data_IF_729308660059
#
_entry.id   IF_729308660059
#
_cell.length_a   1.000
_cell.length_b   1.000
_cell.length_c   1.000
_cell.angle_alpha   90.00
_cell.angle_beta   90.00
_cell.angle_gamma   90.00
#
_symmetry.space_group_name_H-M   'P 1'
#
loop_
_entity.id
_entity.type
_entity.pdbx_description
1 polymer ?
#
# COMPACT_ATOMS: atom_id res chain seq x y z
N UNK A 1 27.36 79.09 22.87
CA UNK A 1 27.97 78.74 23.88
C UNK A 1 28.25 77.16 23.99
N UNK A 2 29.72 76.44 24.00
CA UNK A 2 30.59 76.57 25.16
C UNK A 2 30.27 75.09 25.61
N UNK A 3 30.33 74.35 25.53
CA UNK A 3 30.88 72.65 26.27
C UNK A 3 31.31 72.51 27.26
N UNK A 4 30.87 71.54 27.95
CA UNK A 4 31.36 70.82 29.23
C UNK A 4 31.29 69.34 28.99
N UNK A 5 32.76 68.56 28.80
CA UNK A 5 32.55 67.19 28.31
C UNK A 5 32.65 66.44 29.83
N UNK A 6 32.13 65.59 29.97
CA UNK A 6 32.70 64.66 30.88
C UNK A 6 32.47 63.16 30.37
N UNK A 7 33.69 62.43 30.34
CA UNK A 7 33.98 61.12 30.29
C UNK A 7 33.87 60.30 30.94
N UNK A 8 33.26 59.29 30.76
CA UNK A 8 32.77 58.25 31.68
C UNK A 8 33.38 56.92 30.53
N UNK A 9 34.62 56.50 30.86
CA UNK A 9 35.03 54.83 30.37
C UNK A 9 34.43 54.24 31.77
N UNK A 10 33.54 52.83 31.13
CA UNK A 10 33.49 51.77 31.68
C UNK A 10 33.15 50.61 30.75
N UNK A 11 33.95 49.78 30.85
CA UNK A 11 33.99 48.28 30.39
C UNK A 11 33.09 47.28 30.84
N UNK A 12 32.19 47.25 30.10
CA UNK A 12 31.32 45.83 30.10
C UNK A 12 30.99 45.02 28.80
N UNK A 13 32.30 44.09 28.78
CA UNK A 13 32.38 42.57 28.61
C UNK A 13 30.93 42.45 27.70
N UNK A 14 31.32 41.35 26.10
CA UNK A 14 31.11 40.75 25.42
C UNK A 14 29.54 40.01 25.73
N UNK A 15 28.74 39.61 25.46
CA UNK A 15 27.80 38.79 24.91
C UNK A 15 28.41 37.45 24.79
N UNK A 16 28.23 36.45 25.36
CA UNK A 16 28.92 34.86 25.05
C UNK A 16 27.50 34.17 25.49
N UNK A 17 26.83 33.80 24.40
CA UNK A 17 25.49 32.41 24.27
C UNK A 17 26.13 31.28 25.24
N UNK A 18 25.96 30.78 26.58
CA UNK A 18 26.49 29.59 27.30
C UNK A 18 25.33 28.54 26.00
N UNK A 19 26.00 28.02 25.26
CA UNK A 19 25.46 26.37 24.55
C UNK A 19 24.88 25.63 25.66
N UNK A 20 23.76 25.64 25.79
CA UNK A 20 23.83 24.47 26.33
C UNK A 20 23.67 23.09 25.50
N UNK A 21 24.21 22.30 26.00
CA UNK A 21 23.96 20.61 24.99
C UNK A 21 22.74 20.68 25.33
N UNK A 22 22.19 20.67 24.20
CA UNK A 22 20.95 19.60 23.65
C UNK A 22 21.15 18.42 24.30
N UNK A 23 19.87 17.89 25.30
CA UNK A 23 19.90 16.65 25.40
C UNK A 23 19.75 15.79 23.77
N UNK A 24 20.59 14.92 23.35
CA UNK A 24 20.42 13.87 22.28
C UNK A 24 19.53 12.50 22.72
N UNK A 25 18.81 13.01 22.27
CA UNK A 25 17.75 11.89 22.57
C UNK A 25 18.19 10.83 21.54
N UNK A 26 18.23 9.63 22.09
CA UNK A 26 18.67 8.32 21.40
C UNK A 26 17.51 7.85 20.46
N UNK A 27 17.79 7.56 19.16
CA UNK A 27 16.65 7.78 18.45
C UNK A 27 15.99 6.53 18.57
N UNK A 28 14.38 6.94 18.71
CA UNK A 28 13.59 5.83 19.30
C UNK A 28 12.99 5.11 17.85
N UNK A 29 13.85 3.62 18.32
CA UNK A 29 13.61 2.73 17.11
C UNK A 29 11.95 2.08 17.20
N UNK A 30 10.75 3.35 16.68
CA UNK A 30 9.63 2.74 16.97
C UNK A 30 9.60 1.18 15.87
N UNK A 31 9.58 0.34 16.44
CA UNK A 31 9.16 -0.93 15.95
C UNK A 31 8.10 -1.09 15.42
N UNK A 32 7.54 -0.15 14.20
CA UNK A 32 6.12 -0.46 13.39
C UNK A 32 6.07 -1.84 13.35
N UNK A 33 4.62 -1.89 13.84
CA UNK A 33 4.00 -3.33 13.56
C UNK A 33 4.24 -4.10 12.19
N UNK A 34 4.65 -5.21 11.88
CA UNK A 34 5.28 -5.67 10.75
C UNK A 34 3.80 -6.40 10.50
N UNK A 35 2.82 -5.56 9.48
CA UNK A 35 1.68 -6.54 9.17
C UNK A 35 2.26 -8.01 8.32
N UNK A 36 1.17 -9.08 8.69
CA UNK A 36 1.57 -10.25 8.55
C UNK A 36 1.19 -10.66 7.30
N UNK A 37 1.75 -11.27 6.13
CA UNK A 37 1.11 -11.08 4.74
C UNK A 37 0.15 -12.11 5.11
N UNK A 38 -1.07 -12.23 3.78
CA UNK A 38 -2.16 -12.88 4.08
C UNK A 38 -1.66 -14.65 3.74
N UNK A 39 -2.13 -15.65 3.75
CA UNK A 39 -2.29 -17.13 3.85
C UNK A 39 -3.38 -17.00 2.58
N UNK A 40 -2.95 -18.35 1.91
CA UNK A 40 -3.67 -18.67 0.66
C UNK A 40 -4.72 -19.42 1.36
N UNK A 41 -6.10 -19.11 1.03
CA UNK A 41 -7.57 -20.00 2.51
C UNK A 41 -7.36 -21.35 1.17
N UNK A 42 -7.92 -22.52 2.06
CA UNK A 42 -7.88 -23.40 1.76
C UNK A 42 -9.12 -24.09 0.56
N UNK A 43 -10.26 -23.18 0.97
CA UNK A 43 -11.26 -23.35 -0.69
C UNK A 43 -10.82 -22.42 -2.03
N UNK A 44 -9.55 -21.81 -1.66
CA UNK A 44 -9.02 -21.29 -3.02
C UNK A 44 -8.20 -22.33 -3.88
N UNK A 45 -8.01 -23.34 -3.44
CA UNK A 45 -7.41 -24.10 -3.40
C UNK A 45 -8.18 -25.59 -4.17
N UNK A 46 -9.26 -25.44 -4.53
CA UNK A 46 -10.76 -26.32 -4.85
C UNK A 46 -10.99 -26.22 -6.25
N UNK A 47 -11.02 -26.28 -7.06
CA UNK A 47 -11.22 -26.06 -8.47
C UNK A 47 -13.20 -26.00 -8.74
N UNK A 48 -13.51 -25.10 -7.91
CA UNK A 48 -14.76 -24.66 -7.89
C UNK A 48 -15.36 -23.21 -8.38
N UNK A 49 -16.59 -22.99 -8.44
CA UNK A 49 -16.79 -21.14 -8.71
C UNK A 49 -16.37 -20.70 -7.32
N UNK A 50 -16.79 -21.15 -6.14
CA UNK A 50 -16.66 -20.55 -5.09
C UNK A 50 -15.39 -20.31 -4.63
N UNK A 51 -14.21 -21.62 -5.24
CA UNK A 51 -12.70 -21.57 -5.06
C UNK A 51 -12.17 -20.00 -5.60
N UNK A 52 -12.55 -20.13 -6.59
CA UNK A 52 -12.19 -18.52 -7.84
C UNK A 52 -12.61 -17.43 -7.15
N UNK A 53 -13.75 -17.44 -6.88
CA UNK A 53 -13.66 -15.95 -5.98
C UNK A 53 -13.02 -15.68 -5.09
N UNK A 54 -12.63 -16.83 -4.00
CA UNK A 54 -12.10 -16.93 -2.86
C UNK A 54 -10.89 -16.69 -2.95
N UNK A 55 -9.90 -16.93 -3.94
CA UNK A 55 -8.97 -16.60 -4.54
C UNK A 55 -8.67 -15.30 -5.04
N UNK A 56 -9.57 -14.65 -5.69
CA UNK A 56 -9.83 -13.13 -5.95
C UNK A 56 -9.90 -12.45 -4.27
N UNK A 57 -10.73 -12.72 -3.57
CA UNK A 57 -10.14 -12.09 -2.58
C UNK A 57 -9.14 -12.17 -1.55
N UNK A 58 -8.19 -13.08 -1.86
CA UNK A 58 -7.00 -13.71 -1.41
C UNK A 58 -6.14 -12.45 -2.36
N UNK A 59 -6.25 -12.51 -3.13
CA UNK A 59 -5.45 -11.62 -4.49
C UNK A 59 -5.30 -10.11 -3.62
N UNK A 60 -6.84 -9.70 -3.72
CA UNK A 60 -6.83 -8.68 -2.97
C UNK A 60 -6.13 -8.02 -1.65
N UNK A 61 -6.35 -9.47 -0.76
CA UNK A 61 -5.95 -9.12 0.09
C UNK A 61 -4.56 -9.01 -0.08
N UNK A 62 -3.45 -9.40 -0.77
CA UNK A 62 -2.03 -9.29 -0.88
C UNK A 62 -1.94 -7.70 -1.66
N UNK A 63 -3.43 -7.68 -2.58
CA UNK A 63 -2.61 -6.49 -3.06
C UNK A 63 -3.02 -5.01 -2.12
N UNK A 64 -3.57 -5.72 -1.13
CA UNK A 64 -3.74 -4.82 0.18
C UNK A 64 -2.60 -4.54 0.91
N UNK A 65 -2.05 -6.01 1.23
CA UNK A 65 -0.71 -6.28 1.90
C UNK A 65 -0.05 -5.56 1.30
N UNK A 66 0.98 -5.53 -0.20
CA UNK A 66 1.25 -4.30 -0.98
C UNK A 66 1.39 -3.55 -0.75
N UNK A 67 0.22 -2.85 -0.93
CA UNK A 67 0.10 -1.21 -0.60
C UNK A 67 0.75 -0.72 0.35
N UNK A 68 0.39 -1.25 1.61
CA UNK A 68 1.14 -1.08 2.95
C UNK A 68 2.38 -0.66 3.33
N UNK A 69 3.01 -2.05 2.35
CA UNK A 69 4.29 -2.47 3.02
C UNK A 69 4.81 -2.93 1.77
N UNK A 70 5.02 -2.57 0.50
CA UNK A 70 5.71 -2.28 -0.26
C UNK A 70 6.47 -3.65 -0.78
N UNK A 71 5.92 -4.56 -0.35
CA UNK A 71 5.96 -6.23 -0.55
C UNK A 71 4.97 -7.01 -1.58
N UNK A 72 5.09 -6.86 -2.51
CA UNK A 72 3.94 -7.14 -4.00
C UNK A 72 4.52 -8.97 -4.06
N UNK A 73 5.38 -9.35 -3.21
CA UNK A 73 5.86 -11.06 -4.08
C UNK A 73 4.51 -11.77 -3.80
N UNK A 74 3.63 -11.64 -3.50
CA UNK A 74 2.82 -12.68 -3.32
C UNK A 74 1.92 -12.48 -4.74
N UNK A 75 1.55 -10.87 -4.71
CA UNK A 75 0.83 -10.61 -6.07
C UNK A 75 1.28 -10.91 -7.15
N UNK A 76 2.64 -10.95 -7.65
CA UNK A 76 3.89 -11.49 -8.57
C UNK A 76 3.60 -13.04 -8.57
N UNK A 77 3.73 -13.69 -7.84
CA UNK A 77 3.28 -15.02 -7.06
C UNK A 77 2.56 -16.08 -7.43
N UNK A 78 0.75 -15.11 -7.30
CA UNK A 78 -0.14 -15.69 -7.95
C UNK A 78 -0.88 -15.27 -9.20
N UNK A 79 0.19 -14.49 -9.89
CA UNK A 79 -0.20 -13.61 -11.40
C UNK A 79 0.98 -13.28 -11.89
N UNK A 80 1.84 -14.93 -12.07
CA UNK A 80 3.23 -14.35 -12.89
C UNK A 80 2.99 -14.01 -14.26
N UNK A 81 2.01 -14.31 -14.90
CA UNK A 81 1.65 -13.59 -16.43
C UNK A 81 0.83 -12.66 -16.35
N UNK A 82 0.22 -12.01 -15.51
CA UNK A 82 -0.70 -10.86 -15.07
C UNK A 82 -0.13 -9.63 -15.47
N UNK A 83 0.30 -9.12 -16.30
CA UNK A 83 0.66 -7.26 -16.77
C UNK A 83 0.51 -6.74 -16.12
N UNK A 84 -1.00 -6.37 -15.59
CA UNK A 84 -0.95 -5.34 -14.80
C UNK A 84 -0.70 -5.73 -13.18
N UNK A 85 -1.25 -6.55 -12.93
CA UNK A 85 -0.55 -7.52 -11.23
C UNK A 85 0.84 -6.87 -11.02
N UNK A 86 1.66 -7.48 -12.36
CA UNK A 86 3.26 -6.98 -11.78
C UNK A 86 3.11 -5.52 -11.92
N UNK A 87 2.59 -4.58 -12.53
CA UNK A 87 2.72 -3.26 -12.92
C UNK A 87 2.48 -2.96 -11.26
N UNK A 88 1.56 -3.06 -10.95
CA UNK A 88 1.00 -2.88 -9.19
C UNK A 88 1.80 -3.06 -8.28
N UNK A 89 2.63 -4.31 -8.09
CA UNK A 89 3.50 -4.69 -7.47
C UNK A 89 4.73 -3.62 -7.35
N UNK A 90 5.36 -3.29 -8.67
CA UNK A 90 6.40 -2.48 -9.09
C UNK A 90 5.96 -1.02 -8.36
N UNK A 91 4.76 -0.78 -8.58
CA UNK A 91 4.45 1.03 -8.16
C UNK A 91 4.50 0.86 -6.45
N UNK A 92 3.88 -0.39 -5.94
CA UNK A 92 4.16 -0.04 -4.32
C UNK A 92 5.21 -0.07 -3.93
N UNK A 93 6.31 -0.56 -4.56
CA UNK A 93 7.55 -0.76 -3.71
C UNK A 93 8.42 0.17 -4.13
N UNK A 94 7.98 0.93 -4.79
CA UNK A 94 8.49 2.43 -5.21
C UNK A 94 7.79 3.41 -4.09
N UNK A 95 6.61 3.13 -3.41
CA UNK A 95 5.88 4.04 -2.80
C UNK A 95 6.81 4.75 -1.34
N UNK A 96 6.91 5.54 -0.77
CA UNK A 96 7.26 6.24 0.26
C UNK A 96 6.45 5.48 1.10
N UNK A 97 6.80 5.42 2.56
CA UNK A 97 5.98 4.92 3.42
C UNK A 97 5.14 5.56 3.87
N UNK A 98 5.04 7.48 4.41
CA UNK A 98 4.09 7.88 4.20
C UNK A 98 3.24 8.58 3.05
N UNK A 99 3.09 8.16 1.76
CA UNK A 99 2.32 7.70 0.41
C UNK A 99 1.31 6.41 0.88
N UNK A 100 1.89 5.40 1.45
CA UNK A 100 0.91 4.41 1.91
C UNK A 100 0.20 4.30 2.51
N UNK A 101 -1.41 3.73 2.26
CA UNK A 101 -2.81 3.75 2.86
C UNK A 101 -2.56 3.28 4.06
N UNK A 102 -3.64 3.71 5.25
CA UNK A 102 -3.56 3.50 6.27
C UNK A 102 -4.62 2.31 6.18
N UNK A 103 -5.54 2.47 5.54
CA UNK A 103 -6.64 1.48 4.91
C UNK A 103 -6.29 0.38 4.12
N UNK A 104 -7.75 -0.24 3.96
CA UNK A 104 -7.64 -1.05 2.63
C UNK A 104 -7.45 -0.27 1.42
N UNK A 105 -6.57 -0.43 0.97
CA UNK A 105 -6.19 0.55 -0.80
C UNK A 105 -7.74 -0.09 -1.36
N UNK A 106 -8.14 -1.58 -1.67
CA UNK A 106 -9.25 -1.51 -2.16
C UNK A 106 -10.45 -2.38 -1.63
N UNK A 107 -11.63 -2.74 -1.30
CA UNK A 107 -12.12 -3.39 -1.07
C UNK A 107 -13.50 -4.01 -1.80
N UNK A 108 -13.79 -5.17 -1.84
CA UNK A 108 -14.39 -6.14 -2.66
C UNK A 108 -15.91 -6.32 -2.41
N UNK A 109 -16.77 -5.97 -3.76
CA UNK A 109 -17.77 -5.97 -3.08
C UNK A 109 -18.70 -6.67 -4.54
N UNK A 110 -19.84 -7.15 -3.99
CA UNK A 110 -20.73 -7.75 -4.99
C UNK A 110 -19.87 -8.97 -5.99
N UNK A 111 -19.34 -9.78 -5.45
CA UNK A 111 -18.33 -10.56 -6.19
C UNK A 111 -19.24 -12.12 -7.20
N UNK A 112 -18.96 -12.20 -8.26
CA UNK A 112 -19.44 -12.68 -8.79
C UNK A 112 -18.87 -13.46 -9.81
N UNK A 113 -19.25 -14.89 -10.17
CA UNK A 113 -17.97 -15.75 -11.45
C UNK A 113 -18.93 -15.75 -12.48
N UNK A 114 -18.34 -15.26 -13.65
CA UNK A 114 -18.77 -15.60 -14.32
C UNK A 114 -19.24 -17.60 -15.23
N UNK A 115 -20.09 -17.81 -16.06
CA UNK A 115 -20.36 -18.67 -16.50
C UNK A 115 -19.75 -19.69 -17.43
N UNK A 116 -18.50 -18.85 -18.30
CA UNK A 116 -17.47 -19.41 -18.61
C UNK A 116 -16.02 -20.23 -17.71
N UNK A 117 -15.59 -20.83 -18.11
CA UNK A 117 -14.26 -21.46 -17.84
C UNK A 117 -12.47 -21.44 -17.78
N UNK A 118 -13.25 -21.00 -19.17
CA UNK A 118 -11.67 -21.07 -20.46
C UNK A 118 -11.85 -19.33 -21.11
N UNK A 119 -11.67 -17.58 -20.51
CA UNK A 119 -10.87 -18.16 -19.00
C UNK A 119 -12.23 -18.15 -18.06
N UNK A 120 -11.63 -18.48 -16.75
CA UNK A 120 -12.26 -17.64 -15.37
C UNK A 120 -13.00 -16.36 -15.20
N UNK A 121 -13.77 -16.01 -15.45
CA UNK A 121 -13.70 -14.57 -15.24
C UNK A 121 -14.54 -14.47 -13.45
N UNK A 122 -13.67 -13.58 -12.73
CA UNK A 122 -14.45 -13.12 -11.56
C UNK A 122 -14.87 -12.15 -11.84
N UNK A 123 -16.12 -11.40 -11.49
CA UNK A 123 -17.01 -9.76 -11.67
C UNK A 123 -16.87 -9.02 -10.00
N UNK A 124 -16.54 -8.20 -9.96
CA UNK A 124 -16.44 -7.37 -8.75
C UNK A 124 -16.75 -6.29 -9.10
N UNK A 125 -17.26 -5.20 -7.79
CA UNK A 125 -17.23 -3.73 -7.61
C UNK A 125 -16.57 -3.45 -6.52
N UNK A 126 -15.16 -2.80 -6.98
CA UNK A 126 -14.09 -2.76 -6.12
C UNK A 126 -14.43 -1.13 -5.66
N UNK A 127 -14.33 -0.82 -4.29
CA UNK A 127 -14.08 0.39 -3.76
C UNK A 127 -12.81 0.69 -3.42
N UNK A 128 -12.16 1.84 -4.13
CA UNK A 128 -11.06 1.91 -4.19
C UNK A 128 -10.88 3.51 -3.18
N UNK A 129 -9.79 2.86 -2.16
CA UNK A 129 -9.32 4.54 -1.59
C UNK A 129 -9.44 5.88 -2.27
N UNK A 130 -10.27 6.86 -1.87
CA UNK A 130 -9.82 8.22 -1.92
C UNK A 130 -11.32 8.48 -3.05
N UNK A 131 -11.44 7.29 -3.90
CA UNK A 131 -12.41 7.21 -5.05
C UNK A 131 -13.84 7.44 -4.26
N UNK A 132 -14.97 8.12 -5.35
CA UNK A 132 -16.58 8.19 -4.64
C UNK A 132 -17.31 7.37 -5.02
N UNK A 133 -16.67 6.60 -6.29
CA UNK A 133 -17.74 5.62 -7.36
C UNK A 133 -17.12 4.36 -7.08
N UNK A 134 -18.10 3.17 -7.25
CA UNK A 134 -17.02 1.73 -7.33
C UNK A 134 -16.61 1.73 -8.26
N UNK A 135 -15.60 0.51 -8.75
CA UNK A 135 -15.04 0.41 -10.14
C UNK A 135 -15.02 -1.28 -10.36
N UNK A 136 -15.85 -1.34 -11.23
CA UNK A 136 -16.59 -2.03 -12.11
C UNK A 136 -14.85 -3.46 -11.93
N UNK A 137 -14.08 -4.16 -11.73
CA UNK A 137 -13.48 -4.57 -11.96
C UNK A 137 -13.62 -6.16 -13.18
N UNK A 138 -13.03 -6.97 -13.71
CA UNK A 138 -13.26 -8.01 -13.62
C UNK A 138 -11.86 -8.62 -13.80
N UNK A 139 -11.56 -10.05 -12.98
CA UNK A 139 -10.51 -10.54 -12.83
C UNK A 139 -10.66 -11.83 -13.57
N UNK A 140 -9.57 -12.10 -14.35
CA UNK A 140 -9.21 -13.00 -15.49
C UNK A 140 -8.39 -14.13 -14.56
N UNK A 141 -9.04 -15.21 -14.05
CA UNK A 141 -8.13 -16.64 -13.92
C UNK A 141 -7.87 -17.82 -15.33
N UNK A 142 -6.62 -18.11 -14.78
CA UNK A 142 -6.72 -19.64 -15.56
C UNK A 142 -7.76 -20.84 -15.20
N UNK A 143 -7.98 -21.64 -16.04
CA UNK A 143 -9.29 -22.31 -16.54
C UNK A 143 -9.57 -23.24 -15.60
N UNK A 144 -8.50 -23.32 -14.14
CA UNK A 144 -8.78 -24.49 -12.99
C UNK A 144 -7.54 -24.07 -11.87
N UNK A 145 -8.27 -24.75 -10.74
CA UNK A 145 -7.09 -24.54 -9.82
C UNK A 145 -5.91 -25.90 -9.83
N UNK A 146 -4.56 -25.06 -9.26
CA UNK A 146 -4.71 -23.68 -8.67
C UNK A 146 -4.43 -22.56 -9.49
N UNK A 147 -5.08 -21.73 -9.05
CA UNK A 147 -5.91 -20.43 -9.65
C UNK A 147 -4.56 -19.45 -9.67
N UNK A 148 -4.19 -18.73 -10.78
CA UNK A 148 -3.87 -17.88 -10.91
C UNK A 148 -4.06 -16.26 -11.74
N UNK A 149 -3.85 -15.39 -11.05
CA UNK A 149 -4.67 -14.26 -12.40
C UNK A 149 -3.22 -14.27 -13.59
N UNK A 150 -4.38 -14.43 -14.59
CA UNK A 150 -3.78 -13.98 -16.15
C UNK A 150 -4.10 -12.31 -16.55
N UNK A 151 -5.11 -11.60 -16.34
CA UNK A 151 -5.62 -10.38 -16.26
C UNK A 151 -5.88 -9.74 -15.56
N UNK A 152 -6.09 -8.11 -15.49
CA UNK A 152 -7.11 -8.08 -14.95
C UNK A 152 -7.73 -6.45 -15.54
N UNK A 153 -8.54 -6.04 -15.96
CA UNK A 153 -9.66 -5.11 -16.71
C UNK A 153 -10.81 -4.52 -16.10
N UNK A 154 -11.02 -2.97 -16.22
CA UNK A 154 -12.40 -2.32 -16.10
C UNK A 154 -13.18 -3.16 -17.16
N UNK A 155 -14.30 -3.00 -16.51
CA UNK A 155 -15.49 -3.75 -17.46
C UNK A 155 -15.87 -2.43 -17.75
N UNK A 156 -16.10 -2.68 -19.69
CA UNK A 156 -16.92 -1.37 -20.34
C UNK A 156 -15.84 -0.47 -20.70
N UNK A 157 -14.51 -0.69 -20.56
CA UNK A 157 -13.66 0.02 -20.91
C UNK A 157 -12.84 -0.65 -22.32
#
# INVERSE_FOLDING_TARGET
MRIVTLAIAGLLLFSGCSSDPRPIEPPRKSATPTLAPPDLPNEAKKDTPSGAATFVGFWVSAFNYAAKTGDGHLMVKHAPKCKPCREYAGDFKSLKQSERPKGAAWTLNDVRVGGSRDPIEVVTEVKVEGEKALVPLTFVLNDHAPFQLVDIYRRGT
#
